data_IF_169672592371
#
_entry.id   IF_169672592371
#
_cell.length_a   1.000
_cell.length_b   1.000
_cell.length_c   1.000
_cell.angle_alpha   90.00
_cell.angle_beta   90.00
_cell.angle_gamma   90.00
#
_symmetry.space_group_name_H-M   'P 1'
#
loop_
_entity.id
_entity.type
_entity.pdbx_description
1 polymer ?
#
# COMPACT_ATOMS: atom_id res chain seq x y z
N UNK A 1 7.92 -37.62 20.72
CA UNK A 1 8.17 -37.17 19.18
C UNK A 1 6.23 -37.03 18.82
N UNK A 2 5.15 -37.40 18.94
CA UNK A 2 3.95 -37.32 18.67
C UNK A 2 3.46 -35.09 19.16
N UNK A 3 4.34 -34.81 20.29
CA UNK A 3 3.91 -33.68 20.69
C UNK A 3 4.25 -32.55 20.00
N UNK A 4 5.83 -33.01 19.56
CA UNK A 4 6.66 -32.07 19.02
C UNK A 4 6.09 -31.75 17.48
N UNK A 5 5.78 -32.89 16.82
CA UNK A 5 5.16 -33.41 15.34
C UNK A 5 3.54 -32.02 15.46
N UNK A 6 2.95 -32.27 16.18
CA UNK A 6 1.92 -31.26 16.72
C UNK A 6 1.82 -30.26 17.02
N UNK A 7 3.09 -29.66 17.56
CA UNK A 7 3.23 -27.91 17.29
C UNK A 7 4.10 -27.63 16.34
N UNK A 8 4.75 -28.20 15.88
CA UNK A 8 5.17 -27.99 14.10
C UNK A 8 4.11 -27.91 13.40
N UNK A 9 3.12 -28.56 13.65
CA UNK A 9 2.11 -28.74 12.15
C UNK A 9 1.31 -27.29 12.96
N UNK A 10 0.72 -27.38 14.21
CA UNK A 10 0.10 -26.34 15.01
C UNK A 10 0.78 -24.85 14.10
N UNK A 11 1.93 -25.04 14.65
CA UNK A 11 2.87 -23.11 14.39
C UNK A 11 3.05 -23.52 12.42
N UNK A 12 3.33 -24.14 11.68
CA UNK A 12 3.34 -24.20 10.25
C UNK A 12 1.95 -23.74 10.04
N UNK A 13 0.66 -24.59 10.40
CA UNK A 13 -0.37 -24.22 9.60
C UNK A 13 -0.86 -22.76 10.41
N UNK A 14 -0.58 -22.45 11.30
CA UNK A 14 -1.11 -20.65 11.85
C UNK A 14 0.11 -19.91 10.90
N UNK A 15 1.56 -20.45 10.32
CA UNK A 15 1.75 -19.38 9.26
C UNK A 15 1.78 -19.27 8.06
N UNK A 16 0.64 -20.47 7.49
CA UNK A 16 0.45 -20.81 6.41
C UNK A 16 -1.15 -19.86 6.24
N UNK A 17 -1.45 -20.36 7.82
CA UNK A 17 -2.85 -19.29 6.88
C UNK A 17 -2.70 -17.77 7.36
N UNK A 18 -1.88 -17.52 7.91
CA UNK A 18 -1.63 -16.37 8.60
C UNK A 18 -0.89 -15.50 7.06
N UNK A 19 -0.38 -16.39 6.39
CA UNK A 19 0.81 -15.82 5.21
C UNK A 19 -0.54 -15.68 3.98
N UNK A 20 -1.46 -16.41 3.90
CA UNK A 20 -2.37 -16.71 3.05
C UNK A 20 -2.89 -15.24 3.53
N UNK A 21 -3.49 -15.01 4.42
CA UNK A 21 -4.19 -14.32 4.95
C UNK A 21 -3.75 -12.51 4.82
N UNK A 22 -2.57 -12.46 4.60
CA UNK A 22 -1.84 -11.35 4.71
C UNK A 22 -1.82 -11.00 2.55
N UNK A 23 -1.49 -12.30 1.98
CA UNK A 23 -1.93 -12.46 1.07
C UNK A 23 -3.09 -12.25 0.26
N UNK A 24 -4.61 -12.74 1.14
CA UNK A 24 -5.57 -12.12 0.69
C UNK A 24 -6.32 -10.77 0.58
N UNK A 25 -5.44 -9.92 1.65
CA UNK A 25 -5.35 -8.52 0.97
C UNK A 25 -4.88 -8.17 0.38
N UNK A 26 -4.32 -8.36 -0.17
CA UNK A 26 -3.53 -7.59 -1.52
C UNK A 26 -2.15 -7.72 -1.40
N UNK A 27 -1.67 -7.34 -2.60
CA UNK A 27 0.02 -7.11 -2.57
C UNK A 27 0.17 -5.97 -3.07
N UNK A 28 0.90 -5.10 -2.20
CA UNK A 28 1.35 -3.68 -2.51
C UNK A 28 2.26 -4.37 -4.24
N UNK A 29 2.28 -3.67 -5.18
CA UNK A 29 3.62 -3.65 -6.17
C UNK A 29 4.21 -2.57 -6.28
N UNK A 30 5.26 -2.17 -6.28
CA UNK A 30 5.93 -1.16 -6.33
C UNK A 30 7.34 -1.48 -7.78
N UNK A 31 6.80 -1.58 -8.85
CA UNK A 31 7.82 -1.49 -10.29
C UNK A 31 8.61 0.01 -10.69
N UNK A 32 9.87 0.45 -10.19
CA UNK A 32 10.40 1.23 -10.56
C UNK A 32 11.49 0.94 -11.42
N UNK A 33 11.58 1.65 -12.35
CA UNK A 33 13.16 1.39 -14.22
C UNK A 33 13.28 2.75 -14.35
N UNK A 34 14.17 3.26 -13.75
CA UNK A 34 14.91 4.48 -14.30
C UNK A 34 15.94 3.95 -15.35
N UNK A 35 15.32 4.47 -16.85
CA UNK A 35 16.55 4.27 -18.25
C UNK A 35 17.80 5.03 -17.85
N UNK A 36 18.68 5.37 -17.12
CA UNK A 36 19.82 6.46 -16.81
C UNK A 36 21.02 5.63 -16.55
N UNK A 37 22.31 5.88 -17.01
CA UNK A 37 23.33 5.82 -16.70
C UNK A 37 23.48 5.54 -14.66
N UNK A 38 23.47 4.73 -14.26
CA UNK A 38 23.38 4.69 -12.90
C UNK A 38 21.82 4.93 -12.20
N UNK A 39 21.11 4.47 -12.65
CA UNK A 39 19.74 4.43 -12.40
C UNK A 39 19.24 3.62 -11.75
N UNK A 40 17.53 3.86 -10.69
CA UNK A 40 17.57 2.66 -9.89
C UNK A 40 16.54 2.00 -10.25
N UNK A 41 16.46 0.33 -10.11
CA UNK A 41 15.71 -0.18 -10.64
C UNK A 41 14.86 -1.14 -9.54
N UNK A 42 14.29 -0.48 -8.90
CA UNK A 42 13.06 -1.11 -7.82
C UNK A 42 12.03 -1.49 -8.17
N UNK A 43 12.17 -3.05 -7.61
CA UNK A 43 10.78 -4.18 -7.80
C UNK A 43 10.86 -4.67 -6.38
N UNK A 44 9.44 -4.05 -5.67
CA UNK A 44 9.35 -4.57 -3.74
C UNK A 44 8.16 -5.03 -4.38
N UNK A 45 7.76 -6.06 -3.35
CA UNK A 45 6.79 -6.86 -3.46
C UNK A 45 5.96 -6.77 -1.67
N UNK A 46 5.39 -6.47 -1.30
CA UNK A 46 5.38 -6.22 0.27
C UNK A 46 3.38 -6.29 0.07
N UNK A 47 3.54 -7.68 1.00
CA UNK A 47 2.12 -8.19 1.53
C UNK A 47 1.43 -7.00 2.45
N UNK A 48 0.11 -6.39 1.55
CA UNK A 48 -0.36 -5.37 2.00
C UNK A 48 -0.75 -5.10 3.91
N UNK A 49 -1.17 -6.53 4.09
CA UNK A 49 -1.04 -6.49 6.00
C UNK A 49 0.04 -6.05 6.91
N UNK A 50 1.39 -6.12 6.37
CA UNK A 50 2.65 -5.97 6.72
C UNK A 50 3.03 -4.39 6.82
N UNK A 51 1.92 -3.26 5.94
CA UNK A 51 1.81 -2.05 6.67
C UNK A 51 1.61 -1.66 7.66
N UNK A 52 0.26 -1.99 8.39
CA UNK A 52 -0.23 -1.54 9.45
C UNK A 52 0.61 -2.15 11.00
N UNK A 53 0.85 -3.63 10.58
CA UNK A 53 1.97 -4.14 11.47
C UNK A 53 3.29 -3.72 11.63
N UNK A 54 4.01 -3.14 10.77
CA UNK A 54 4.86 -2.53 10.79
C UNK A 54 5.02 -0.61 11.24
N UNK A 55 3.99 -0.41 10.90
CA UNK A 55 2.96 0.81 12.15
C UNK A 55 3.15 0.68 13.52
N UNK A 56 3.06 -0.43 14.13
CA UNK A 56 3.17 -0.73 15.44
C UNK A 56 4.81 -0.38 16.46
N UNK A 57 5.73 -0.94 15.26
CA UNK A 57 6.75 -0.85 15.62
C UNK A 57 7.44 0.46 15.46
N UNK A 58 6.83 1.29 14.83
CA UNK A 58 7.21 2.86 14.86
C UNK A 58 7.37 3.59 15.95
N UNK A 59 8.06 4.54 16.63
CA UNK A 59 7.54 5.21 17.65
C UNK A 59 7.00 6.16 17.71
N UNK A 60 6.06 6.42 18.42
CA UNK A 60 5.05 7.73 18.87
C UNK A 60 4.93 8.69 18.15
N UNK A 61 5.96 9.36 18.76
CA UNK A 61 6.79 10.77 18.48
C UNK A 61 6.70 10.60 17.13
N UNK A 62 7.75 9.93 16.46
CA UNK A 62 7.38 10.38 14.55
C UNK A 62 6.02 9.67 14.14
N UNK A 63 5.25 9.06 14.33
CA UNK A 63 3.88 9.09 14.06
C UNK A 63 3.41 10.07 14.26
N UNK A 64 3.56 10.91 15.47
CA UNK A 64 2.57 12.11 16.21
C UNK A 64 3.31 13.63 14.95
N UNK A 65 4.30 13.20 14.69
CA UNK A 65 5.05 14.39 14.32
C UNK A 65 4.16 14.22 12.75
N UNK A 66 4.25 12.91 11.93
CA UNK A 66 3.64 12.52 11.02
C UNK A 66 2.37 13.05 10.54
N UNK A 67 1.36 12.56 11.60
CA UNK A 67 -0.11 13.31 11.47
C UNK A 67 0.05 14.61 11.66
N UNK A 68 0.62 15.14 12.47
CA UNK A 68 0.27 16.97 12.89
C UNK A 68 0.97 17.77 11.52
N UNK A 69 2.04 17.09 10.68
CA UNK A 69 2.01 17.67 8.93
C UNK A 69 1.03 17.32 7.98
N UNK A 70 0.15 16.29 8.68
CA UNK A 70 -0.42 15.87 7.69
C UNK A 70 -2.11 15.76 8.20
N UNK A 71 -2.18 16.44 9.13
CA UNK A 71 -3.48 17.00 10.00
C UNK A 71 -4.69 16.95 9.24
N UNK A 72 -4.61 18.15 8.27
CA UNK A 72 -5.46 18.51 7.27
C UNK A 72 -5.74 17.25 6.20
N UNK A 73 -4.87 16.62 5.46
CA UNK A 73 -4.84 16.22 4.83
C UNK A 73 -5.21 14.74 4.53
N UNK A 74 -5.33 14.25 5.96
CA UNK A 74 -5.45 13.04 6.51
C UNK A 74 -7.08 12.78 6.06
N UNK A 75 -8.15 13.48 7.13
CA UNK A 75 -9.73 13.37 6.49
C UNK A 75 -10.07 13.75 5.24
N UNK A 76 -9.32 14.47 4.22
CA UNK A 76 -9.44 14.52 2.93
C UNK A 76 -8.60 13.06 1.99
N UNK A 77 -8.04 12.74 2.22
CA UNK A 77 -7.16 11.66 2.34
C UNK A 77 -7.77 10.24 2.35
N UNK A 78 -8.74 9.85 3.48
CA UNK A 78 -9.56 8.73 3.74
C UNK A 78 -10.79 9.37 3.37
N UNK A 79 -11.52 10.40 3.15
CA UNK A 79 -12.70 10.68 2.40
C UNK A 79 -12.48 10.10 0.64
N UNK A 80 -11.40 10.76 0.20
CA UNK A 80 -11.18 10.07 -1.28
C UNK A 80 -10.58 8.45 -0.99
N UNK A 81 -10.08 7.97 -0.23
CA UNK A 81 -10.08 6.39 -0.28
C UNK A 81 -11.35 5.82 -0.57
N UNK A 82 -12.12 6.17 0.49
CA UNK A 82 -13.80 6.00 0.86
C UNK A 82 -14.58 5.69 -0.24
N UNK A 83 -14.84 7.30 -1.15
CA UNK A 83 -15.24 7.00 -2.46
C UNK A 83 -14.41 6.23 -3.50
N UNK A 84 -13.30 6.56 -3.58
CA UNK A 84 -12.72 5.03 -4.58
C UNK A 84 -12.87 3.99 -4.56
N UNK A 85 -13.18 3.57 -3.14
CA UNK A 85 -13.98 1.78 -3.01
C UNK A 85 -15.04 1.94 -3.79
N UNK A 86 -15.92 3.04 -3.97
CA UNK A 86 -17.31 2.59 -4.68
C UNK A 86 -16.80 2.64 -5.79
N UNK A 87 -16.34 2.86 -6.75
CA UNK A 87 -15.92 3.01 -8.03
C UNK A 87 -14.40 1.78 -7.92
N UNK A 88 -14.75 0.09 -8.12
CA UNK A 88 -13.84 -0.19 -8.10
C UNK A 88 -12.60 -0.83 -9.56
N UNK A 89 -13.30 -0.34 -10.55
CA UNK A 89 -13.04 -0.19 -11.72
C UNK A 89 -12.92 1.28 -12.83
N UNK A 90 -12.28 1.90 -12.15
CA UNK A 90 -12.35 3.62 -12.57
C UNK A 90 -11.08 4.11 -13.70
N UNK A 91 -11.13 4.66 -14.63
CA UNK A 91 -9.66 5.65 -14.77
C UNK A 91 -10.26 6.90 -14.39
N UNK A 92 -9.41 6.97 -13.19
CA UNK A 92 -9.47 8.59 -12.39
C UNK A 92 -8.74 9.81 -13.38
N UNK A 93 -7.23 9.47 -13.84
CA UNK A 93 -6.50 10.68 -14.29
C UNK A 93 -5.92 9.84 -15.58
N UNK A 94 -6.02 10.47 -16.79
CA UNK A 94 -4.89 10.30 -17.56
C UNK A 94 -4.37 10.87 -18.73
N UNK A 95 -3.38 11.45 -18.22
CA UNK A 95 -2.45 12.60 -18.87
C UNK A 95 -1.36 11.89 -20.11
N UNK A 96 -1.49 12.42 -21.50
CA UNK A 96 -0.93 12.24 -22.70
C UNK A 96 0.10 13.37 -22.70
N UNK A 97 1.28 13.54 -22.66
CA UNK A 97 2.40 15.00 -23.12
C UNK A 97 3.44 14.46 -23.75
N UNK A 98 3.51 14.30 -25.18
CA UNK A 98 4.44 13.50 -26.56
C UNK A 98 4.59 12.71 -26.01
N UNK A 99 5.62 11.88 -25.79
CA UNK A 99 6.02 10.26 -25.02
C UNK A 99 5.96 9.85 -23.78
N UNK A 100 5.42 11.09 -22.85
CA UNK A 100 4.85 10.71 -21.21
C UNK A 100 3.18 10.41 -21.19
N UNK A 101 3.25 9.52 -20.56
CA UNK A 101 1.78 9.00 -20.04
C UNK A 101 1.81 8.54 -19.09
N UNK A 102 0.88 9.06 -18.15
CA UNK A 102 0.53 9.06 -16.88
C UNK A 102 -1.10 8.32 -16.69
N UNK A 103 -1.40 7.39 -16.06
CA UNK A 103 -2.52 6.71 -15.87
C UNK A 103 -2.51 6.54 -14.45
N UNK A 104 -3.93 7.05 -13.75
CA UNK A 104 -4.18 6.64 -12.37
C UNK A 104 -5.54 6.41 -12.71
N UNK A 105 -5.97 4.84 -12.08
CA UNK A 105 -7.02 3.79 -12.14
C UNK A 105 -7.32 3.75 -10.87
N UNK A 106 -8.71 2.89 -10.63
CA UNK A 106 -8.88 1.83 -9.84
C UNK A 106 -8.96 0.43 -10.60
N UNK A 107 -8.57 -0.70 -10.08
CA UNK A 107 -8.67 -1.96 -11.02
C UNK A 107 -8.95 -3.23 -10.28
N UNK A 108 -9.84 -3.45 -9.90
CA UNK A 108 -10.05 -4.89 -9.04
C UNK A 108 -10.25 -4.51 -7.44
N UNK A 109 -10.78 -3.28 -6.90
CA UNK A 109 -10.60 -2.88 -5.74
C UNK A 109 -9.04 -1.78 -5.16
N UNK A 110 -8.14 -1.93 -6.34
CA UNK A 110 -6.37 -1.48 -5.62
C UNK A 110 -6.45 0.03 -6.82
N UNK A 111 -5.69 0.94 -5.95
CA UNK A 111 -4.91 2.10 -6.96
C UNK A 111 -4.02 1.50 -7.31
N UNK A 112 -4.29 2.21 -8.84
CA UNK A 112 -3.28 1.52 -9.45
C UNK A 112 -2.89 3.12 -10.41
N UNK A 113 -1.41 3.21 -10.34
CA UNK A 113 -0.19 4.41 -11.08
C UNK A 113 0.78 3.92 -12.25
N UNK A 114 -0.19 4.09 -12.95
CA UNK A 114 1.36 3.85 -14.02
C UNK A 114 1.68 5.33 -14.67
N UNK A 115 2.95 4.90 -14.94
CA UNK A 115 4.10 6.05 -15.30
C UNK A 115 4.87 5.81 -16.51
N UNK A 116 4.81 6.18 -17.66
CA UNK A 116 5.68 5.71 -19.03
C UNK A 116 6.08 6.96 -19.34
N UNK A 117 7.48 7.04 -19.39
CA UNK A 117 8.10 8.40 -19.53
C UNK A 117 9.49 7.95 -20.25
N UNK A 118 10.17 8.58 -21.52
CA UNK A 118 11.37 7.84 -21.71
C UNK A 118 12.65 7.78 -21.23
N UNK A 119 12.74 8.36 -19.68
CA UNK A 119 13.83 7.96 -18.67
C UNK A 119 12.86 7.03 -17.75
N UNK A 120 11.68 6.67 -16.91
CA UNK A 120 11.63 6.29 -16.46
C UNK A 120 9.77 5.77 -16.39
N UNK A 121 9.90 4.45 -15.77
CA UNK A 121 9.09 3.57 -15.54
C UNK A 121 8.72 3.34 -14.33
N UNK A 122 7.51 4.07 -13.92
CA UNK A 122 6.44 3.35 -12.33
C UNK A 122 5.27 3.02 -12.78
N UNK A 123 4.96 1.34 -12.42
CA UNK A 123 4.11 0.51 -11.76
C UNK A 123 3.92 0.85 -10.50
N UNK A 124 3.19 1.26 -9.99
CA UNK A 124 2.30 0.99 -8.15
C UNK A 124 1.06 0.71 -8.59
N UNK A 125 1.01 -0.56 -7.70
CA UNK A 125 -0.46 -1.18 -7.22
C UNK A 125 -0.54 -1.06 -5.81
N UNK A 126 -1.41 -0.48 -5.23
CA UNK A 126 -1.70 -0.60 -3.57
C UNK A 126 -2.99 -1.17 -3.54
N UNK A 127 -3.60 -2.37 -2.67
CA UNK A 127 -5.00 -2.33 -2.40
C UNK A 127 -5.89 -1.21 -1.51
N UNK A 128 -7.01 -0.56 -2.16
CA UNK A 128 -8.08 0.27 -1.48
C UNK A 128 -8.20 -0.25 0.14
N UNK A 129 -8.30 -0.79 0.40
CA UNK A 129 -8.26 -1.38 2.03
C UNK A 129 -7.20 -1.25 2.66
N UNK A 130 -6.02 -1.41 2.78
CA UNK A 130 -4.97 -0.75 2.84
C UNK A 130 -4.94 0.49 3.06
N UNK A 131 -5.02 1.03 2.23
CA UNK A 131 -5.13 2.74 2.16
C UNK A 131 -5.82 3.03 3.43
N UNK A 132 -7.35 2.34 3.61
CA UNK A 132 -8.35 2.80 4.20
C UNK A 132 -7.74 2.46 6.06
N UNK A 133 -7.07 1.19 5.79
CA UNK A 133 -6.51 0.72 7.49
C UNK A 133 -5.21 1.94 7.58
N UNK A 134 -4.12 2.26 6.99
CA UNK A 134 -3.34 3.02 7.15
C UNK A 134 -3.89 4.51 7.59
N UNK A 135 -4.83 4.87 6.78
CA UNK A 135 -5.52 6.81 6.95
C UNK A 135 -6.19 6.26 8.17
N UNK A 136 -7.09 5.50 8.56
CA UNK A 136 -7.70 5.19 9.68
C UNK A 136 -6.65 5.35 10.96
N UNK A 137 -5.88 4.20 10.94
CA UNK A 137 -4.59 4.11 12.37
C UNK A 137 -3.91 5.51 12.32
N UNK A 138 -3.44 6.08 11.37
CA UNK A 138 -3.03 7.64 11.43
C UNK A 138 -3.99 8.70 12.15
N UNK A 139 -5.25 8.62 12.09
CA UNK A 139 -6.39 9.50 12.42
C UNK A 139 -6.25 8.65 14.36
N UNK A 140 -6.34 7.54 14.53
CA UNK A 140 -6.64 6.68 15.59
C UNK A 140 -5.72 7.68 16.45
N UNK A 141 -4.32 7.72 16.03
CA UNK A 141 -3.05 8.10 16.45
C UNK A 141 -2.83 9.84 16.80
N UNK A 142 -4.07 10.41 16.02
CA UNK A 142 -3.74 11.40 15.92
C UNK A 142 -4.12 12.11 17.40
N UNK A 143 -3.35 13.43 18.02
CA UNK A 143 -4.04 13.51 19.16
C UNK A 143 -5.52 13.96 19.36
N UNK A 144 -5.75 13.64 20.25
CA UNK A 144 -7.39 13.92 20.53
C UNK A 144 -7.61 15.24 21.17
N UNK A 145 -8.03 16.40 20.28
CA UNK A 145 -8.25 17.49 20.63
C UNK A 145 -8.82 17.65 22.34
#
# INVERSE_FOLDING_TARGET
>A
MILLAKAALGVTGTLFVAGAYTFHEGVIRIDVDEHRAGGSHVHVWVPAAAVPMAMHLVPQKQLREAVEHSREALPIAHAIVKELKKYPDVDLVEVVDGKQHVQIRTRNGKLQIDVEAPDEQVHLLVPLSTLEDVTRQLEDSAPRA
#
